data_IF_872611505567
#
_entry.id   IF_872611505567
#
_cell.length_a   1.000
_cell.length_b   1.000
_cell.length_c   1.000
_cell.angle_alpha   90.00
_cell.angle_beta   90.00
_cell.angle_gamma   90.00
#
_symmetry.space_group_name_H-M   'P 1'
#
loop_
_entity.id
_entity.type
_entity.pdbx_description
1 polymer ?
#
# COMPACT_ATOMS: atom_id res chain seq x y z
N UNK A 1 -8.56 12.51 10.51
CA UNK A 1 -8.07 13.79 9.93
C UNK A 1 -7.44 14.04 11.15
N UNK A 2 -5.75 14.66 11.79
CA UNK A 2 -5.25 15.09 12.27
C UNK A 2 -4.64 14.19 12.94
N UNK A 3 -3.94 13.98 13.93
CA UNK A 3 -3.65 12.56 14.82
C UNK A 3 -4.07 12.03 15.78
N UNK A 4 -4.56 10.90 15.52
CA UNK A 4 -5.68 10.28 16.64
C UNK A 4 -4.63 9.94 17.95
N UNK A 5 -3.39 9.67 18.10
CA UNK A 5 -3.13 9.61 19.51
C UNK A 5 -2.94 10.89 20.15
N UNK A 6 -3.34 12.02 19.54
CA UNK A 6 -3.40 13.18 20.40
C UNK A 6 -4.47 13.07 21.17
N UNK A 7 -5.47 11.96 21.21
CA UNK A 7 -6.99 11.85 21.66
C UNK A 7 -5.97 11.53 23.36
N UNK A 8 -7.17 11.52 24.50
CA UNK A 8 -6.95 11.28 25.65
C UNK A 8 -6.99 9.44 25.43
N UNK A 9 -6.28 8.64 26.19
CA UNK A 9 -6.01 7.58 26.39
C UNK A 9 -7.10 6.76 26.99
N UNK A 10 -8.36 7.30 27.80
CA UNK A 10 -9.91 7.06 27.83
C UNK A 10 -10.77 7.29 26.53
N UNK A 11 -10.49 8.51 25.77
CA UNK A 11 -10.88 8.65 24.85
C UNK A 11 -10.56 7.43 23.45
N UNK A 12 -9.29 7.16 23.33
CA UNK A 12 -8.80 6.12 22.50
C UNK A 12 -9.61 4.72 22.57
N UNK A 13 -9.41 4.05 24.51
CA UNK A 13 -10.22 3.18 24.79
C UNK A 13 -11.83 3.03 24.33
N UNK A 14 -12.96 4.10 24.41
CA UNK A 14 -13.62 4.58 24.00
C UNK A 14 -14.28 4.45 22.61
N UNK A 15 -13.08 4.71 22.10
CA UNK A 15 -13.52 4.94 20.33
C UNK A 15 -13.01 2.89 19.78
N UNK A 16 -11.83 2.94 20.19
CA UNK A 16 -11.59 1.15 20.05
C UNK A 16 -12.51 0.08 20.48
N UNK A 17 -12.75 0.41 21.62
CA UNK A 17 -13.94 -0.41 22.07
C UNK A 17 -15.27 -0.42 21.55
N UNK A 18 -15.97 0.26 20.97
CA UNK A 18 -17.06 0.56 20.34
C UNK A 18 -16.94 0.37 18.46
N UNK A 19 -16.02 0.25 18.04
CA UNK A 19 -15.12 -0.35 17.15
C UNK A 19 -15.45 -1.89 16.82
N UNK A 20 -14.59 -2.56 17.68
CA UNK A 20 -14.59 -3.72 18.38
C UNK A 20 -15.96 -4.37 18.42
N UNK A 21 -16.96 -3.32 18.92
CA UNK A 21 -18.69 -4.31 18.95
C UNK A 21 -19.20 -4.43 17.82
N UNK A 22 -19.17 -4.13 16.61
CA UNK A 22 -19.12 -4.25 15.57
C UNK A 22 -18.43 -5.20 14.82
N UNK A 23 -19.86 -6.90 14.81
CA UNK A 23 -19.10 -7.74 13.89
C UNK A 23 -18.43 -8.32 12.59
N UNK A 24 -18.79 -7.08 11.59
CA UNK A 24 -18.17 -7.31 10.30
C UNK A 24 -16.36 -6.27 10.53
N UNK A 25 -16.27 -5.48 11.70
CA UNK A 25 -14.58 -4.68 11.68
C UNK A 25 -13.88 -6.00 12.02
N UNK A 26 -13.12 -6.41 11.16
CA UNK A 26 -12.08 -7.18 11.47
C UNK A 26 -10.54 -6.46 11.79
N UNK A 27 -10.15 -5.61 11.11
CA UNK A 27 -8.59 -5.23 11.45
C UNK A 27 -9.57 -3.40 11.70
N UNK A 28 -8.42 -2.94 12.85
CA UNK A 28 -8.29 -1.48 13.31
C UNK A 28 -7.16 -1.27 13.01
N UNK A 29 -7.26 0.25 12.40
CA UNK A 29 -5.60 0.42 11.98
C UNK A 29 -5.43 2.36 12.65
N UNK A 30 -4.48 2.44 12.79
CA UNK A 30 -4.44 3.49 13.61
C UNK A 30 -3.13 4.36 12.33
N UNK A 31 -3.21 5.43 11.55
CA UNK A 31 -2.67 6.41 10.99
C UNK A 31 -1.80 7.82 11.93
N UNK A 32 -0.42 7.78 12.52
CA UNK A 32 -0.47 9.02 13.26
C UNK A 32 1.08 9.04 13.36
N UNK A 33 1.61 10.00 13.70
CA UNK A 33 2.80 10.95 13.18
C UNK A 33 3.53 11.18 14.91
N UNK A 34 2.92 10.70 15.81
CA UNK A 34 3.25 11.10 16.81
C UNK A 34 4.38 10.38 17.45
N UNK A 35 4.64 8.97 16.90
CA UNK A 35 6.33 8.46 17.08
C UNK A 35 7.29 9.33 16.98
N UNK A 36 7.02 9.93 15.74
CA UNK A 36 8.38 10.75 14.92
C UNK A 36 8.30 12.17 16.08
N UNK A 37 6.91 12.89 15.90
CA UNK A 37 7.26 14.28 16.86
C UNK A 37 6.65 14.56 17.94
N UNK A 38 6.34 13.62 18.72
CA UNK A 38 6.03 13.62 19.94
C UNK A 38 6.17 11.81 20.66
N UNK A 39 7.37 11.54 20.61
CA UNK A 39 7.45 10.11 20.74
C UNK A 39 7.17 9.62 22.48
N UNK A 40 7.05 10.91 23.16
CA UNK A 40 6.90 10.57 24.57
C UNK A 40 5.16 10.25 24.96
N UNK A 41 4.83 10.31 23.88
CA UNK A 41 3.03 10.28 24.05
C UNK A 41 3.11 8.93 24.29
N UNK A 42 3.73 8.07 23.70
CA UNK A 42 3.69 6.66 23.57
C UNK A 42 4.56 5.71 25.25
N UNK A 43 3.67 6.28 25.89
CA UNK A 43 3.46 5.32 27.52
C UNK A 43 3.25 4.39 27.42
N UNK A 44 3.64 3.77 28.67
CA UNK A 44 3.25 1.96 28.96
C UNK A 44 1.59 2.16 29.08
N UNK A 45 0.49 3.23 29.74
CA UNK A 45 -0.62 2.84 29.62
C UNK A 45 -1.17 3.02 28.53
N UNK A 46 -0.88 3.97 27.11
CA UNK A 46 -1.15 3.97 25.62
C UNK A 46 -1.01 2.85 25.40
N UNK A 47 0.01 2.34 25.65
CA UNK A 47 0.32 0.63 24.91
C UNK A 47 -0.80 -0.39 25.48
N UNK A 48 -0.85 -0.12 26.74
CA UNK A 48 -1.74 -0.95 27.50
C UNK A 48 -2.99 -1.30 26.79
N UNK A 49 -3.81 0.24 26.66
CA UNK A 49 -5.00 0.01 26.09
C UNK A 49 -4.54 -0.07 24.77
N UNK A 50 -4.06 0.08 23.72
CA UNK A 50 -4.20 -0.69 22.61
C UNK A 50 -3.88 -1.85 22.60
N UNK A 51 -3.13 -2.56 22.94
CA UNK A 51 -3.33 -4.02 23.02
C UNK A 51 -4.61 -4.85 23.25
N UNK A 52 -5.74 -4.13 24.19
CA UNK A 52 -6.93 -4.95 24.02
C UNK A 52 -7.55 -4.92 22.95
N UNK A 53 -7.19 -4.47 21.66
CA UNK A 53 -8.24 -3.85 20.53
C UNK A 53 -7.39 -4.88 19.76
N UNK A 54 -6.77 -5.50 19.48
CA UNK A 54 -5.71 -6.45 18.88
C UNK A 54 -6.97 -7.21 17.67
N UNK A 55 -6.84 -7.59 16.37
CA UNK A 55 -5.63 -7.34 15.67
C UNK A 55 -5.43 -5.56 14.94
N UNK A 56 -4.70 -4.80 15.88
CA UNK A 56 -4.44 -3.51 15.80
C UNK A 56 -3.21 -3.00 15.07
N UNK A 57 -2.90 -2.48 14.30
CA UNK A 57 -2.08 -1.75 13.31
C UNK A 57 -1.85 -0.33 13.19
N UNK A 58 -0.94 0.05 13.16
CA UNK A 58 0.05 1.37 13.29
C UNK A 58 0.98 1.75 11.78
N UNK A 59 0.22 2.51 10.98
CA UNK A 59 1.07 3.21 10.29
C UNK A 59 1.64 4.41 10.84
N UNK A 60 2.99 4.66 10.98
CA UNK A 60 3.69 6.15 11.45
C UNK A 60 4.36 6.80 9.73
N UNK A 61 4.87 8.18 9.97
CA UNK A 61 4.95 8.53 9.16
C UNK A 61 6.48 9.82 9.36
N UNK A 62 7.59 8.97 9.26
CA UNK A 62 8.79 9.34 9.39
C UNK A 62 9.13 9.40 7.56
N UNK A 63 9.71 10.85 7.78
CA UNK A 63 10.40 11.10 6.10
C UNK A 63 11.90 11.20 5.66
N UNK A 64 12.60 11.41 7.23
CA UNK A 64 14.11 11.62 6.67
C UNK A 64 14.71 10.68 8.11
N UNK A 65 16.51 10.03 7.75
CA UNK A 65 16.54 9.40 8.99
C UNK A 65 17.07 9.58 10.61
N UNK A 66 17.10 11.28 10.09
CA UNK A 66 17.55 12.22 11.19
C UNK A 66 16.35 11.63 12.46
N UNK A 67 15.32 12.12 12.00
CA UNK A 67 13.74 11.54 12.61
C UNK A 67 13.98 10.16 13.93
N UNK A 68 14.53 9.24 13.45
CA UNK A 68 15.12 8.33 14.13
C UNK A 68 15.89 8.78 16.01
N UNK A 69 15.37 9.11 16.22
CA UNK A 69 15.99 9.79 17.88
C UNK A 69 15.83 8.24 18.69
N UNK A 70 16.78 8.53 19.48
CA UNK A 70 16.77 7.49 20.76
C UNK A 70 15.15 7.03 21.42
N UNK A 71 14.31 8.79 21.52
CA UNK A 71 12.93 8.84 22.01
C UNK A 71 12.24 7.87 21.22
N UNK A 72 12.53 7.87 19.91
CA UNK A 72 11.69 7.84 18.91
C UNK A 72 11.59 6.19 18.54
N UNK A 73 12.92 5.55 18.47
CA UNK A 73 13.00 3.98 18.70
C UNK A 73 12.96 3.53 19.99
N UNK A 74 12.66 3.88 20.92
CA UNK A 74 11.95 3.53 22.08
C UNK A 74 10.55 3.34 22.12
N UNK A 75 10.21 4.97 21.94
CA UNK A 75 8.58 4.40 21.35
C UNK A 75 8.09 3.19 20.21
N UNK A 76 8.79 2.76 19.46
CA UNK A 76 8.55 2.25 18.27
C UNK A 76 8.92 1.21 18.81
N UNK A 77 9.83 0.52 19.79
CA UNK A 77 10.43 -0.53 20.40
C UNK A 77 8.65 -1.15 20.79
N UNK A 78 8.30 0.24 22.47
CA UNK A 78 7.03 -0.21 23.13
C UNK A 78 6.11 -0.75 22.13
N UNK A 79 5.35 -0.42 21.07
CA UNK A 79 4.65 -0.61 20.14
C UNK A 79 4.79 -1.56 19.39
N UNK A 80 5.90 -1.59 18.90
CA UNK A 80 6.07 -3.40 18.40
C UNK A 80 6.11 -4.46 19.27
N UNK A 81 6.91 -4.53 20.49
CA UNK A 81 6.76 -5.31 21.50
C UNK A 81 5.34 -5.15 22.36
N UNK A 82 4.60 -4.87 21.52
CA UNK A 82 3.19 -4.85 22.05
C UNK A 82 2.43 -5.77 21.46
N UNK A 83 3.07 -6.53 20.03
CA UNK A 83 2.47 -7.21 18.74
C UNK A 83 1.59 -6.40 17.97
N UNK A 84 1.52 -4.97 17.72
CA UNK A 84 1.21 -3.78 17.35
C UNK A 84 1.86 -3.96 15.70
N UNK A 85 1.54 -4.83 15.04
CA UNK A 85 2.87 -4.55 13.19
C UNK A 85 2.63 -2.72 12.79
N UNK A 86 3.76 -2.35 12.65
CA UNK A 86 4.14 -1.31 12.42
C UNK A 86 4.45 -1.08 10.97
N UNK A 87 3.72 -0.22 10.61
CA UNK A 87 4.00 -0.04 8.76
C UNK A 87 4.67 1.86 9.31
N UNK A 88 5.07 2.23 7.68
CA UNK A 88 5.44 3.54 7.82
C UNK A 88 5.17 4.05 6.41
N UNK A 89 4.52 5.01 5.95
CA UNK A 89 4.28 5.93 5.28
C UNK A 89 5.17 7.15 5.02
N UNK A 90 6.05 6.64 4.53
CA UNK A 90 6.91 8.53 3.75
C UNK A 90 5.74 9.15 2.88
N UNK A 91 6.13 10.68 2.55
CA UNK A 91 5.77 11.42 1.33
C UNK A 91 7.25 11.56 0.59
N UNK A 92 7.27 11.55 -0.50
CA UNK A 92 8.65 12.09 -1.63
C UNK A 92 8.83 13.38 -1.40
N UNK A 93 9.47 14.22 -0.93
CA UNK A 93 9.70 15.87 -0.76
C UNK A 93 11.09 15.80 -1.07
N UNK A 94 10.76 17.48 -1.84
CA UNK A 94 11.85 17.76 -2.42
C UNK A 94 12.99 18.34 -1.26
N UNK A 95 14.14 18.25 -1.63
CA UNK A 95 15.17 18.92 -0.56
C UNK A 95 14.91 18.21 0.93
N UNK A 96 14.05 17.13 1.34
CA UNK A 96 14.25 16.82 2.30
C UNK A 96 14.73 15.04 1.89
N UNK A 97 13.72 14.45 1.36
CA UNK A 97 14.31 12.98 0.80
C UNK A 97 14.61 12.57 -0.69
N UNK A 98 14.27 13.25 -1.49
CA UNK A 98 14.47 13.15 -2.82
C UNK A 98 16.07 12.41 -3.07
N UNK A 99 16.21 11.78 -2.30
CA UNK A 99 17.70 11.13 -2.84
C UNK A 99 17.66 9.54 -2.70
N UNK A 100 17.84 8.77 -3.41
CA UNK A 100 17.94 7.31 -3.30
C UNK A 100 18.96 6.70 -2.16
N UNK A 101 20.03 7.94 -1.80
CA UNK A 101 20.97 7.21 -0.57
C UNK A 101 20.46 7.44 0.92
N UNK A 102 19.09 8.74 0.87
CA UNK A 102 18.55 9.00 2.23
C UNK A 102 17.20 8.29 2.14
N UNK A 103 16.82 7.95 0.88
CA UNK A 103 15.68 6.92 1.40
C UNK A 103 16.31 5.37 1.31
N UNK A 104 17.23 4.85 0.83
CA UNK A 104 17.54 3.86 1.41
C UNK A 104 17.95 3.65 2.99
N UNK A 105 18.95 4.45 3.64
CA UNK A 105 19.01 4.82 5.19
C UNK A 105 18.05 4.17 5.36
N UNK A 106 16.71 5.79 5.53
CA UNK A 106 15.66 5.89 5.99
C UNK A 106 14.70 4.18 5.92
N UNK A 107 14.69 3.30 5.18
CA UNK A 107 14.08 2.17 4.91
C UNK A 107 14.85 1.23 5.92
N UNK A 108 16.04 1.49 5.77
CA UNK A 108 16.84 0.32 6.46
C UNK A 108 16.33 0.62 8.50
N UNK A 109 16.64 1.82 9.01
CA UNK A 109 16.36 2.47 10.13
C UNK A 109 14.85 1.76 10.51
N UNK A 110 13.86 2.30 9.67
CA UNK A 110 12.67 1.67 9.77
C UNK A 110 12.12 0.19 10.41
N UNK A 111 13.40 -0.91 9.44
CA UNK A 111 13.10 -2.08 9.05
C UNK A 111 13.83 -2.63 10.37
N UNK A 112 14.84 -1.69 10.69
CA UNK A 112 15.74 -1.94 11.93
C UNK A 112 14.56 -1.82 13.44
N UNK A 113 14.08 -0.90 13.21
CA UNK A 113 13.31 -1.03 14.26
C UNK A 113 11.96 -1.37 14.19
N UNK A 114 11.73 -2.79 13.71
CA UNK A 114 10.83 -3.22 13.15
C UNK A 114 9.64 -2.96 12.77
N UNK A 115 9.48 -1.52 11.85
CA UNK A 115 8.65 -0.55 11.21
C UNK A 115 9.27 -1.20 9.73
N UNK A 116 7.69 -1.44 9.13
CA UNK A 116 7.37 -1.99 7.64
C UNK A 116 7.61 -0.70 6.59
N UNK A 117 8.51 -0.61 5.65
CA UNK A 117 8.31 0.85 4.76
C UNK A 117 6.83 0.16 3.98
N UNK A 118 5.96 1.04 3.83
CA UNK A 118 4.81 0.49 3.64
C UNK A 118 3.92 1.25 2.06
N UNK A 119 4.51 2.82 2.11
CA UNK A 119 4.27 3.50 1.24
C UNK A 119 5.31 4.55 1.06
N UNK A 120 5.67 4.98 0.02
CA UNK A 120 6.42 6.13 -0.56
C UNK A 120 5.46 7.07 -1.07
N UNK A 121 4.58 7.82 -0.88
CA UNK A 121 3.69 8.72 -1.47
C UNK A 121 4.76 10.14 -2.24
N UNK A 122 3.81 9.73 -3.41
CA UNK A 122 4.03 11.06 -4.17
C UNK A 122 3.67 12.48 -3.57
N UNK A 123 4.13 13.47 -3.89
CA UNK A 123 3.73 14.60 -2.95
C UNK A 123 2.58 15.40 -3.71
N UNK A 124 1.11 15.24 -2.92
CA UNK A 124 -0.12 15.40 -3.46
C UNK A 124 -0.47 17.26 -3.98
N UNK A 125 -1.34 17.48 -4.91
CA UNK A 125 -1.66 18.33 -5.09
C UNK A 125 -2.20 19.80 -4.40
N UNK A 126 -2.27 19.61 -2.83
CA UNK A 126 -2.40 20.46 -2.38
C UNK A 126 -1.95 21.68 -2.28
N UNK A 127 -2.67 23.01 -1.28
CA UNK A 127 -2.31 24.44 -1.82
C UNK A 127 -0.99 24.35 -1.17
N UNK A 128 -0.17 25.36 -1.53
CA UNK A 128 1.19 25.41 -0.74
C UNK A 128 1.55 24.35 -0.54
N UNK A 129 1.95 23.27 -1.13
CA UNK A 129 2.98 22.31 -1.63
C UNK A 129 4.14 22.21 -2.50
N UNK A 130 3.23 23.16 -3.92
CA UNK A 130 4.58 22.69 -4.77
C UNK A 130 5.42 23.13 -4.57
N UNK A 131 6.30 23.76 -3.63
CA UNK A 131 7.72 23.51 -3.47
C UNK A 131 8.70 22.48 -3.06
N UNK A 132 7.74 21.63 -2.43
CA UNK A 132 8.19 20.17 -2.11
C UNK A 132 7.84 18.49 -3.05
N UNK A 133 7.35 19.37 -4.32
CA UNK A 133 7.01 18.05 -4.92
C UNK A 133 7.86 17.89 -6.42
N UNK A 134 8.14 16.36 -6.61
CA UNK A 134 9.17 15.85 -7.24
C UNK A 134 8.54 15.54 -8.00
N UNK A 135 8.82 15.31 -9.84
CA UNK A 135 9.07 14.49 -10.99
C UNK A 135 8.99 13.19 -10.48
N UNK A 136 7.68 12.41 -10.82
CA UNK A 136 7.37 10.72 -11.04
C UNK A 136 8.66 10.24 -11.11
N UNK A 137 9.72 10.61 -11.81
CA UNK A 137 10.70 9.25 -12.67
C UNK A 137 11.72 9.70 -11.24
N UNK A 138 11.90 10.89 -10.34
CA UNK A 138 12.22 10.81 -8.74
C UNK A 138 12.13 9.58 -7.73
N UNK A 139 10.61 9.61 -7.63
CA UNK A 139 10.23 8.15 -7.17
C UNK A 139 10.45 6.90 -7.93
N UNK A 140 10.33 6.79 -9.50
CA UNK A 140 10.89 5.83 -10.00
C UNK A 140 12.44 4.86 -9.79
N UNK A 141 13.11 6.29 -10.32
CA UNK A 141 14.54 6.31 -9.80
C UNK A 141 15.19 5.99 -8.57
N UNK A 142 14.48 6.04 -7.02
CA UNK A 142 14.34 5.44 -5.88
C UNK A 142 14.20 4.28 -5.65
N UNK A 143 13.15 4.01 -6.51
CA UNK A 143 12.52 2.34 -6.53
C UNK A 143 13.43 1.29 -6.98
N UNK A 144 14.08 2.10 -8.36
CA UNK A 144 14.71 1.13 -8.69
C UNK A 144 16.11 1.08 -8.03
N UNK A 145 16.81 1.98 -7.17
CA UNK A 145 17.57 2.13 -6.64
C UNK A 145 17.48 1.24 -5.31
N UNK A 146 16.60 0.99 -4.74
CA UNK A 146 16.14 -0.31 -3.72
C UNK A 146 15.58 -1.37 -3.86
N UNK A 147 14.96 -1.88 -5.12
CA UNK A 147 14.97 -3.41 -5.40
C UNK A 147 16.09 -3.62 -5.94
N UNK A 148 16.29 -5.06 -5.47
CA UNK A 148 17.51 -6.01 -5.23
C UNK A 148 18.92 -5.59 -4.97
N UNK A 149 18.84 -4.36 -4.70
CA UNK A 149 19.91 -3.39 -3.82
C UNK A 149 19.81 -3.79 -2.26
N UNK A 150 18.35 -4.24 -2.02
CA UNK A 150 18.31 -4.06 -0.05
C UNK A 150 16.91 -4.95 -0.16
N UNK A 151 17.08 -5.95 0.96
CA UNK A 151 15.92 -6.79 1.36
C UNK A 151 14.42 -6.05 0.64
N UNK A 152 14.06 -7.01 0.50
CA UNK A 152 12.74 -7.06 -0.11
C UNK A 152 11.86 -6.35 0.99
N UNK A 153 11.70 -6.81 2.27
CA UNK A 153 11.12 -6.21 3.51
C UNK A 153 11.50 -4.85 3.39
N UNK A 154 12.08 -3.57 2.48
CA UNK A 154 12.48 -2.63 2.98
C UNK A 154 12.00 -1.82 1.61
N UNK A 155 11.48 -2.79 0.42
CA UNK A 155 10.95 -1.87 -0.23
C UNK A 155 9.32 -1.40 -0.07
N UNK A 156 9.67 -0.02 0.21
CA UNK A 156 8.17 0.27 0.38
C UNK A 156 7.02 0.29 -1.29
N UNK A 157 5.98 0.39 -1.21
CA UNK A 157 5.60 0.56 -2.63
C UNK A 157 5.46 1.97 -2.90
N UNK A 158 6.06 2.22 -3.99
CA UNK A 158 5.51 3.99 -4.64
C UNK A 158 4.38 4.08 -5.15
N UNK A 159 3.59 5.09 -4.59
CA UNK A 159 2.16 5.51 -5.12
C UNK A 159 1.92 6.90 -5.50
N UNK A 160 0.89 6.83 -6.45
CA UNK A 160 0.22 8.87 -6.67
C UNK A 160 -1.04 8.19 -6.41
N UNK A 161 -1.50 9.43 -5.19
CA UNK A 161 -2.94 9.12 -5.00
C UNK A 161 -3.56 10.08 -6.34
N UNK A 162 -5.05 9.43 -6.93
CA UNK A 162 -5.23 9.76 -8.02
C UNK A 162 -5.89 10.99 -7.77
N UNK A 163 -5.79 12.05 -8.35
CA UNK A 163 -6.40 13.25 -8.11
C UNK A 163 -7.53 13.02 -8.51
N UNK A 164 -9.18 13.33 -7.92
CA UNK A 164 -10.70 13.27 -8.37
C UNK A 164 -10.84 11.83 -6.73
N UNK A 165 -10.12 11.12 -6.74
CA UNK A 165 -10.56 10.46 -5.05
C UNK A 165 -9.80 8.76 -6.49
N UNK A 166 -9.45 8.70 -7.02
CA UNK A 166 -9.80 7.64 -7.60
C UNK A 166 -8.43 6.44 -6.99
N UNK A 167 -7.90 7.06 -6.11
CA UNK A 167 -7.21 6.25 -5.14
C UNK A 167 -5.98 5.96 -4.99
N UNK A 168 -5.08 5.03 -4.43
CA UNK A 168 -3.75 4.62 -4.56
C UNK A 168 -3.39 3.98 -5.91
N UNK A 169 -2.42 4.87 -6.73
CA UNK A 169 -2.13 4.05 -8.10
C UNK A 169 -0.53 3.41 -7.90
N UNK A 170 -0.74 2.24 -7.62
CA UNK A 170 1.46 2.05 -7.48
C UNK A 170 2.40 2.71 -8.87
N UNK A 171 3.35 2.85 -8.93
CA UNK A 171 4.46 3.40 -9.80
C UNK A 171 5.39 2.70 -9.62
N UNK A 172 6.33 2.18 -10.64
CA UNK A 172 7.56 1.12 -10.33
C UNK A 172 8.32 1.21 -11.86
N UNK A 173 9.47 0.97 -11.50
CA UNK A 173 10.47 0.42 -12.49
C UNK A 173 10.15 -0.78 -13.87
N UNK A 174 10.00 -0.65 -15.16
CA UNK A 174 9.02 -1.79 -15.81
C UNK A 174 10.56 -3.12 -15.90
N UNK A 175 10.63 -4.22 -15.42
CA UNK A 175 10.85 -5.04 -15.24
C UNK A 175 10.80 -5.99 -16.38
N UNK A 176 9.62 -5.96 -17.00
CA UNK A 176 8.96 -6.71 -18.28
C UNK A 176 9.44 -6.24 -19.50
N UNK A 177 10.22 -6.93 -20.33
CA UNK A 177 10.94 -6.45 -21.06
C UNK A 177 10.05 -6.46 -22.36
N UNK A 178 9.81 -7.41 -22.91
CA UNK A 178 8.88 -8.41 -24.29
C UNK A 178 8.66 -9.61 -23.92
N UNK A 179 7.54 -10.23 -24.41
CA UNK A 179 6.78 -11.46 -23.69
C UNK A 179 6.83 -12.10 -25.35
N UNK A 180 5.82 -13.36 -26.01
CA UNK A 180 5.62 -14.06 -26.70
C UNK A 180 5.11 -15.57 -26.24
N UNK A 181 4.22 -16.56 -26.82
CA UNK A 181 3.24 -16.98 -26.44
C UNK A 181 3.68 -18.31 -25.45
N UNK A 182 5.07 -18.12 -25.07
CA UNK A 182 5.33 -19.40 -23.88
C UNK A 182 7.04 -18.84 -23.77
N UNK A 183 7.19 -17.81 -23.44
CA UNK A 183 8.39 -16.68 -23.28
C UNK A 183 7.95 -15.76 -22.75
N UNK A 184 8.83 -15.20 -21.40
CA UNK A 184 8.64 -13.81 -21.02
C UNK A 184 10.07 -13.60 -21.09
N UNK A 185 10.50 -12.39 -21.53
CA UNK A 185 12.35 -11.94 -21.29
C UNK A 185 11.64 -10.87 -20.03
N UNK A 186 12.87 -10.78 -18.97
CA UNK A 186 12.74 -10.01 -18.06
C UNK A 186 14.61 -9.20 -17.56
N UNK A 187 14.26 -8.21 -16.95
CA UNK A 187 15.46 -7.24 -16.73
C UNK A 187 15.47 -7.37 -15.42
N UNK A 188 17.11 -7.84 -14.47
CA UNK A 188 16.71 -7.40 -13.33
C UNK A 188 17.21 -6.08 -13.19
N UNK A 189 18.06 -6.01 -11.46
CA UNK A 189 18.38 -4.61 -10.87
C UNK A 189 19.60 -4.24 -11.50
N UNK A 190 20.36 -5.70 -11.86
CA UNK A 190 22.08 -5.38 -12.55
C UNK A 190 22.40 -4.87 -14.10
N UNK A 191 20.74 -4.86 -14.68
CA UNK A 191 20.99 -5.17 -16.18
C UNK A 191 20.70 -5.89 -16.82
N UNK A 192 20.87 -7.24 -16.38
CA UNK A 192 21.17 -8.46 -16.69
C UNK A 192 19.60 -8.71 -17.06
N UNK A 193 19.54 -9.62 -18.26
CA UNK A 193 18.00 -9.89 -19.24
C UNK A 193 18.34 -11.59 -18.96
N UNK A 194 16.86 -11.99 -18.75
CA UNK A 194 16.68 -13.68 -18.84
C UNK A 194 15.30 -13.85 -18.94
N UNK A 195 15.45 -15.16 -19.36
CA UNK A 195 13.86 -15.59 -20.03
C UNK A 195 13.43 -16.72 -19.15
N UNK A 196 12.20 -16.08 -18.58
CA UNK A 196 11.11 -17.43 -18.10
C UNK A 196 10.37 -18.00 -19.10
N UNK A 197 10.39 -19.22 -19.15
CA UNK A 197 10.42 -20.30 -20.12
C UNK A 197 8.43 -20.75 -19.31
N UNK A 198 7.78 -20.00 -19.77
CA UNK A 198 6.29 -20.62 -19.34
C UNK A 198 5.60 -22.44 -19.38
N UNK A 199 4.84 -22.38 -18.98
CA UNK A 199 4.42 -23.58 -19.28
C UNK A 199 3.81 -24.16 -20.58
N UNK A 200 4.23 -25.64 -21.36
CA UNK A 200 3.99 -25.83 -22.77
C UNK A 200 2.00 -26.08 -21.93
N UNK A 201 1.39 -26.82 -21.08
CA UNK A 201 0.47 -26.55 -21.22
C UNK A 201 0.03 -26.12 -19.94
N UNK A 202 -0.77 -25.22 -19.71
CA UNK A 202 -1.72 -24.77 -18.94
C UNK A 202 -3.04 -25.06 -18.79
N UNK A 203 -4.05 -25.68 -18.67
CA UNK A 203 -5.34 -25.91 -18.52
C UNK A 203 -6.32 -25.07 -17.58
N UNK A 204 -6.72 -23.35 -17.53
CA UNK A 204 -7.41 -22.55 -17.49
C UNK A 204 -8.63 -22.92 -16.38
N UNK A 205 -8.62 -22.75 -15.75
CA UNK A 205 -10.18 -22.94 -14.73
C UNK A 205 -11.13 -22.00 -14.63
N UNK A 206 -12.07 -22.25 -15.63
CA UNK A 206 -13.17 -20.96 -15.68
C UNK A 206 -13.55 -20.52 -14.56
N UNK A 207 -13.69 -19.60 -13.76
CA UNK A 207 -14.63 -19.62 -12.76
C UNK A 207 -16.09 -19.39 -12.92
N UNK A 208 -17.05 -20.15 -12.32
CA UNK A 208 -18.57 -19.69 -12.26
C UNK A 208 -19.30 -19.08 -11.10
N UNK A 209 -18.39 -18.84 -10.13
CA UNK A 209 -18.45 -18.33 -9.03
C UNK A 209 -19.47 -19.62 -7.76
N UNK A 210 -19.56 -20.71 -8.68
CA UNK A 210 -19.80 -22.11 -7.84
C UNK A 210 -18.95 -22.67 -6.75
N UNK A 211 -18.15 -21.75 -6.08
CA UNK A 211 -16.90 -22.01 -4.99
C UNK A 211 -17.32 -23.58 -4.36
N UNK A 212 -18.55 -23.83 -3.99
CA UNK A 212 -18.77 -24.79 -3.60
C UNK A 212 -18.57 -26.54 -4.07
N UNK A 213 -18.33 -26.14 -5.82
CA UNK A 213 -18.16 -26.81 -6.71
C UNK A 213 -16.91 -26.89 -7.24
N UNK A 214 -15.70 -25.89 -6.84
CA UNK A 214 -15.09 -25.62 -7.16
C UNK A 214 -13.59 -26.50 -6.78
N UNK A 215 -13.45 -27.25 -8.10
CA UNK A 215 -11.68 -28.05 -8.15
C UNK A 215 -10.60 -27.62 -7.13
N UNK A 216 -10.63 -26.31 -7.13
CA UNK A 216 -9.86 -26.03 -6.25
C UNK A 216 -9.86 -25.82 -4.83
N UNK A 217 -10.73 -26.45 -4.25
CA UNK A 217 -11.41 -27.15 -3.05
C UNK A 217 -11.36 -25.79 -2.30
N UNK A 218 -12.04 -24.33 -2.44
CA UNK A 218 -12.55 -23.34 -2.11
C UNK A 218 -13.60 -23.68 -0.59
N UNK A 219 -13.44 -23.55 0.48
CA UNK A 219 -14.39 -23.82 1.13
C UNK A 219 -15.34 -22.43 1.24
N UNK A 220 -17.03 -22.70 0.66
CA UNK A 220 -18.12 -22.20 0.27
C UNK A 220 -18.41 -20.89 1.62
N UNK A 221 -17.94 -21.01 2.59
CA UNK A 221 -17.63 -19.82 3.66
C UNK A 221 -17.05 -18.79 3.70
N UNK A 222 -16.71 -18.30 2.72
CA UNK A 222 -16.42 -17.41 2.60
C UNK A 222 -17.46 -15.82 2.24
N UNK A 223 -17.63 -14.86 2.64
CA UNK A 223 -17.98 -13.71 2.20
C UNK A 223 -17.56 -13.30 1.29
N UNK A 224 -16.14 -13.00 1.40
CA UNK A 224 -15.05 -12.88 0.23
C UNK A 224 -15.67 -13.62 -1.63
N UNK A 225 -16.36 -14.74 -1.36
CA UNK A 225 -17.15 -15.23 -2.70
C UNK A 225 -18.27 -14.68 -3.36
N UNK A 226 -18.69 -13.11 -2.80
CA UNK A 226 -19.95 -13.31 -3.54
C UNK A 226 -20.12 -11.45 -3.58
N UNK A 227 -18.78 -10.94 -4.49
CA UNK A 227 -18.67 -10.05 -4.64
C UNK A 227 -18.35 -9.60 -5.65
N UNK A 228 -19.15 -9.10 -6.64
CA UNK A 228 -19.55 -8.37 -8.04
C UNK A 228 -18.20 -7.90 -8.56
N UNK A 229 -17.17 -8.54 -9.42
CA UNK A 229 -15.54 -7.46 -10.06
C UNK A 229 -16.40 -6.39 -10.24
N UNK A 230 -15.44 -5.42 -10.43
CA UNK A 230 -15.89 -3.92 -11.11
C UNK A 230 -14.51 -3.44 -11.62
N UNK A 231 -14.83 -2.34 -12.71
CA UNK A 231 -13.34 -1.68 -13.27
C UNK A 231 -12.86 -2.94 -14.49
N UNK A 232 -11.45 -2.73 -14.28
CA UNK A 232 -10.30 -3.73 -14.87
C UNK A 232 -10.76 -4.84 -14.74
N UNK A 233 -11.24 -5.64 -13.41
CA UNK A 233 -11.20 -6.96 -12.77
C UNK A 233 -12.63 -7.19 -13.51
N UNK A 234 -13.84 -6.76 -13.64
CA UNK A 234 -14.91 -7.27 -15.05
C UNK A 234 -14.50 -7.70 -16.36
N UNK A 235 -13.50 -6.53 -16.65
CA UNK A 235 -13.04 -7.13 -17.97
C UNK A 235 -12.22 -8.16 -17.53
N UNK A 236 -11.59 -8.56 -16.44
CA UNK A 236 -10.78 -10.09 -16.69
C UNK A 236 -11.34 -11.19 -16.30
N UNK A 237 -12.36 -10.98 -15.87
CA UNK A 237 -13.52 -12.10 -14.85
C UNK A 237 -14.05 -12.89 -16.00
N UNK A 238 -14.73 -14.22 -15.78
CA UNK A 238 -15.03 -15.01 -16.84
C UNK A 238 -16.23 -15.24 -16.36
N UNK A 239 -17.13 -14.55 -15.35
CA UNK A 239 -18.14 -14.77 -14.52
C UNK A 239 -19.28 -13.33 -15.13
N UNK A 240 -18.35 -12.22 -15.36
CA UNK A 240 -18.82 -10.97 -15.52
C UNK A 240 -19.20 -10.72 -17.34
N UNK A 241 -20.16 -9.88 -17.89
CA UNK A 241 -20.67 -10.07 -19.20
C UNK A 241 -19.40 -8.66 -19.95
N UNK A 242 -18.97 -7.90 -19.10
CA UNK A 242 -18.49 -6.57 -19.22
C UNK A 242 -17.55 -6.86 -20.51
N UNK A 243 -16.95 -6.20 -21.35
CA UNK A 243 -16.20 -6.49 -22.21
C UNK A 243 -15.46 -4.97 -22.23
N UNK A 244 -16.42 -3.91 -21.81
CA UNK A 244 -15.14 -2.85 -22.59
C UNK A 244 -15.91 -1.36 -21.31
N UNK A 245 -14.89 -0.52 -20.74
CA UNK A 245 -15.61 0.53 -20.29
C UNK A 245 -15.45 1.90 -21.02
N UNK A 246 -15.99 2.18 -20.53
CA UNK A 246 -16.23 3.62 -21.71
C UNK A 246 -16.64 5.34 -20.39
N UNK A 247 -16.19 6.04 -21.21
CA UNK A 247 -16.15 6.86 -19.99
C UNK A 247 -17.72 7.75 -20.58
N UNK A 248 -18.11 8.15 -19.88
CA UNK A 248 -19.95 8.46 -19.97
C UNK A 248 -20.45 9.44 -21.16
N UNK A 249 -19.26 10.12 -21.63
CA UNK A 249 -19.46 11.47 -22.27
C UNK A 249 -19.17 11.19 -23.50
N UNK A 250 -18.06 9.99 -24.55
CA UNK A 250 -17.65 9.57 -24.90
C UNK A 250 -18.22 9.93 -26.57
N UNK A 251 -17.34 10.97 -27.00
CA UNK A 251 -18.15 11.45 -28.18
C UNK A 251 -18.31 10.61 -29.63
N UNK A 252 -18.04 9.38 -29.58
CA UNK A 252 -18.39 8.04 -30.30
C UNK A 252 -19.53 7.23 -30.01
N UNK A 253 -20.13 8.07 -28.91
CA UNK A 253 -21.52 6.70 -28.70
C UNK A 253 -22.41 7.65 -29.14
N UNK A 254 -22.11 9.29 -28.78
CA UNK A 254 -23.27 10.17 -29.13
C UNK A 254 -23.78 10.21 -30.85
N UNK A 255 -22.44 10.29 -31.70
CA UNK A 255 -22.10 9.61 -32.95
C UNK A 255 -23.80 8.64 -33.53
N UNK A 256 -23.57 7.62 -32.82
CA UNK A 256 -23.99 6.06 -33.25
C UNK A 256 -25.74 6.56 -32.78
N UNK A 257 -25.89 7.45 -31.85
CA UNK A 257 -27.41 7.60 -31.51
C UNK A 257 -28.17 8.97 -32.36
N UNK A 258 -27.31 9.40 -33.32
CA UNK A 258 -27.74 10.46 -34.45
C UNK A 258 -28.19 10.36 -35.77
N UNK A 259 -27.77 8.59 -35.67
CA UNK A 259 -28.22 7.70 -37.18
C UNK A 259 -28.66 7.21 -36.94
N UNK A 260 -29.82 6.55 -35.64
CA UNK A 260 -31.03 6.09 -35.53
C UNK A 260 -32.40 7.25 -35.27
#
# INVERSE_FOLDING_TARGET
GGDPLMLSDMQLDTILSRLRQIPHVEIIRIGSRVPVVLPFRITDDLVHVLKKYHPLWLNTHFNHPHEFTKASCEALAKLADAGIPLGNQSVLLAGVNDCPNIMRKLVHELVKNRVRPYYLFQCDLAEGLAHFRTPIGKGIEIIESLIGHTSGLAVPTYVIDAPGGGGKIPVMPHYLVSWSSNKVVLRNYEGMFSTYQEPDQYQKTTCDLQCEQCNLQHSGDSEYAMRRAHGIEALLSDYESEITILPADSERVSRRVDEE
#
